data_IF_979329176691
#
_entry.id   IF_979329176691
#
_cell.length_a   1.000
_cell.length_b   1.000
_cell.length_c   1.000
_cell.angle_alpha   90.00
_cell.angle_beta   90.00
_cell.angle_gamma   90.00
#
_symmetry.space_group_name_H-M   'P 1'
#
loop_
_entity.id
_entity.type
_entity.pdbx_description
1 polymer ?
#
# COMPACT_ATOMS: atom_id res chain seq x y z
N UNK A 1 -0.68 3.40 4.22
CA UNK A 1 0.89 2.36 3.83
C UNK A 1 1.14 4.01 2.90
N UNK A 2 0.52 3.72 1.37
CA UNK A 2 1.01 4.35 0.25
C UNK A 2 1.80 5.58 0.62
N UNK A 3 1.02 6.52 1.62
CA UNK A 3 1.57 8.13 1.66
C UNK A 3 3.25 7.78 1.88
N UNK A 4 3.60 6.84 2.71
CA UNK A 4 5.08 6.75 3.00
C UNK A 4 6.50 7.61 1.68
N UNK A 5 5.78 7.18 0.95
CA UNK A 5 6.74 6.97 -0.18
C UNK A 5 6.46 8.32 -0.98
N UNK A 6 5.50 7.99 -1.71
CA UNK A 6 4.81 8.74 -2.81
C UNK A 6 4.81 10.66 -2.57
N UNK A 7 5.05 10.73 -0.87
CA UNK A 7 4.74 12.14 -0.32
C UNK A 7 6.03 13.13 -0.05
N UNK A 8 7.01 11.88 0.23
CA UNK A 8 8.42 12.51 0.01
C UNK A 8 8.45 13.33 -1.81
N UNK A 9 8.37 12.42 -2.55
CA UNK A 9 8.31 12.29 -4.12
C UNK A 9 7.87 13.31 -4.81
N UNK A 10 6.45 13.79 -3.99
CA UNK A 10 5.42 14.42 -4.08
C UNK A 10 5.75 16.22 -4.09
N UNK A 11 5.68 16.34 -2.69
CA UNK A 11 5.95 17.19 -1.66
C UNK A 11 6.98 17.78 -1.10
N UNK A 12 8.07 16.93 -0.97
CA UNK A 12 9.92 16.90 -0.57
C UNK A 12 9.55 16.62 0.80
N UNK A 13 8.87 16.07 1.63
CA UNK A 13 8.82 15.42 2.84
C UNK A 13 7.46 14.34 3.21
N UNK A 14 7.81 13.97 4.35
CA UNK A 14 6.97 12.27 4.74
C UNK A 14 5.71 13.28 5.54
N UNK A 15 4.35 12.34 5.01
CA UNK A 15 3.65 13.06 5.65
C UNK A 15 3.19 13.04 7.71
N UNK A 16 2.63 14.01 7.64
CA UNK A 16 2.43 14.90 9.00
C UNK A 16 2.32 13.96 10.28
N UNK A 17 1.51 12.96 9.89
CA UNK A 17 1.13 11.73 10.72
C UNK A 17 2.49 11.15 11.26
N UNK A 18 2.69 10.78 10.07
CA UNK A 18 4.51 9.89 10.22
C UNK A 18 5.20 10.12 11.04
N UNK A 19 5.77 11.39 10.60
CA UNK A 19 6.79 12.21 11.72
C UNK A 19 5.89 12.67 13.03
N UNK A 20 4.48 12.87 13.66
CA UNK A 20 4.21 12.46 14.75
C UNK A 20 4.16 11.05 15.34
N UNK A 21 4.03 10.25 14.89
CA UNK A 21 4.04 8.74 15.28
C UNK A 21 5.47 8.10 15.44
N UNK A 22 6.21 8.42 14.40
CA UNK A 22 7.53 8.15 14.65
C UNK A 22 8.45 8.93 15.24
N UNK A 23 8.52 10.42 15.64
CA UNK A 23 8.95 11.21 16.48
C UNK A 23 10.10 11.24 15.54
N UNK A 24 11.76 11.13 16.38
CA UNK A 24 12.81 11.03 15.79
C UNK A 24 13.36 9.56 15.16
N UNK A 25 12.47 8.54 15.39
CA UNK A 25 12.99 7.20 14.63
C UNK A 25 12.58 7.16 13.01
N UNK A 26 12.07 8.64 12.84
CA UNK A 26 11.95 9.04 10.99
C UNK A 26 13.23 9.47 10.86
N UNK A 27 13.91 9.72 9.72
CA UNK A 27 14.53 11.12 9.38
C UNK A 27 13.81 12.32 8.88
N UNK A 28 14.44 13.38 9.01
CA UNK A 28 14.05 14.75 8.86
C UNK A 28 14.93 15.09 7.51
N UNK A 29 14.40 15.66 6.52
CA UNK A 29 15.26 15.76 5.34
C UNK A 29 15.41 17.41 5.26
N UNK A 30 16.63 17.33 4.94
CA UNK A 30 17.23 19.08 5.09
C UNK A 30 16.89 19.83 3.87
N UNK A 31 16.71 20.85 3.31
CA UNK A 31 16.17 21.40 2.72
C UNK A 31 16.48 21.20 0.87
N UNK A 32 17.92 20.90 0.88
CA UNK A 32 18.65 20.23 -0.03
C UNK A 32 18.21 19.16 -0.40
N UNK A 33 17.86 18.14 0.56
CA UNK A 33 17.61 16.60 0.37
C UNK A 33 16.34 17.19 -0.12
N UNK A 34 15.45 17.84 0.49
CA UNK A 34 13.86 18.01 0.22
C UNK A 34 13.46 18.46 -1.51
N UNK A 35 14.60 19.62 -1.92
CA UNK A 35 14.34 19.63 -2.83
C UNK A 35 14.95 18.52 -3.96
N UNK A 36 15.75 17.89 -3.40
CA UNK A 36 16.16 16.73 -4.71
C UNK A 36 15.12 16.04 -4.60
N UNK A 37 14.80 15.34 -3.82
CA UNK A 37 13.51 14.16 -3.67
C UNK A 37 12.37 14.74 -4.44
N UNK A 38 11.66 15.95 -4.30
CA UNK A 38 10.59 16.42 -4.67
C UNK A 38 10.82 16.71 -6.44
N UNK A 39 9.73 15.91 -6.92
CA UNK A 39 9.09 15.74 -8.54
C UNK A 39 10.88 15.02 -9.12
N UNK A 40 11.04 13.94 -8.05
CA UNK A 40 12.37 13.16 -8.61
C UNK A 40 11.81 11.50 -9.50
N UNK A 41 10.73 11.82 -10.07
CA UNK A 41 10.07 10.78 -10.95
C UNK A 41 9.38 11.26 -11.87
N UNK A 42 9.40 10.53 -12.88
CA UNK A 42 8.70 10.36 -14.31
C UNK A 42 7.36 9.93 -14.56
N UNK A 43 7.24 9.07 -13.98
CA UNK A 43 5.61 8.08 -13.24
C UNK A 43 5.79 7.37 -12.15
N UNK A 44 4.65 6.74 -12.14
CA UNK A 44 4.17 5.77 -10.71
C UNK A 44 3.85 4.61 -11.29
N UNK A 45 4.67 3.65 -10.89
CA UNK A 45 4.26 1.78 -11.23
C UNK A 45 3.98 1.85 -10.13
N UNK A 46 2.57 1.21 -9.70
CA UNK A 46 1.88 0.43 -8.70
C UNK A 46 1.45 -0.99 -9.21
N UNK A 47 1.78 -1.29 -7.72
CA UNK A 47 1.83 -3.18 -7.67
C UNK A 47 0.74 -3.30 -6.68
N UNK A 48 -0.19 -3.85 -7.17
CA UNK A 48 -1.84 -3.91 -6.80
C UNK A 48 -2.21 -5.65 -6.46
N UNK A 49 -2.56 -5.98 -4.94
CA UNK A 49 -2.68 -7.16 -4.94
C UNK A 49 -4.07 -7.68 -4.07
N UNK A 50 -3.76 -7.09 -2.94
CA UNK A 50 -4.81 -7.26 -2.12
C UNK A 50 -5.67 -5.98 -1.26
N UNK A 51 -6.57 -6.27 -0.58
CA UNK A 51 -6.94 -4.91 0.07
C UNK A 51 -7.69 -5.72 1.13
N UNK A 52 -7.12 -4.64 2.79
CA UNK A 52 -7.72 -4.97 3.44
C UNK A 52 -8.46 -4.20 4.52
N UNK A 53 -9.33 -4.82 5.66
CA UNK A 53 -9.77 -3.57 6.36
C UNK A 53 -8.55 -2.98 7.45
N UNK A 54 -9.13 -1.53 7.90
CA UNK A 54 -8.45 -1.23 8.99
C UNK A 54 -9.31 -0.98 9.75
N UNK A 55 -9.01 -1.33 10.99
CA UNK A 55 -9.54 -0.78 12.34
C UNK A 55 -8.52 0.15 13.02
N UNK A 56 -9.20 1.29 13.37
CA UNK A 56 -8.66 2.16 14.28
C UNK A 56 -7.85 1.31 15.37
N UNK A 57 -6.60 1.48 16.17
CA UNK A 57 -5.76 1.22 17.00
C UNK A 57 -4.51 2.14 17.67
N UNK A 58 -5.15 3.07 18.04
CA UNK A 58 -4.24 4.31 19.13
C UNK A 58 -3.35 3.96 19.98
N UNK A 59 -3.49 2.38 20.70
CA UNK A 59 -3.11 2.17 21.87
C UNK A 59 -1.72 1.16 21.70
N UNK A 60 -1.54 1.24 20.30
CA UNK A 60 -0.12 0.67 19.41
C UNK A 60 0.89 1.49 19.88
N UNK A 61 0.93 2.92 19.78
CA UNK A 61 1.83 4.19 19.87
C UNK A 61 2.19 4.30 21.28
N UNK A 62 1.87 3.74 22.24
CA UNK A 62 1.70 3.79 23.36
C UNK A 62 2.76 2.96 24.00
N UNK A 63 3.53 1.93 23.17
CA UNK A 63 4.02 0.65 23.74
C UNK A 63 5.32 1.55 23.67
N UNK A 64 6.33 1.08 24.38
CA UNK A 64 8.05 1.49 24.45
C UNK A 64 9.15 1.02 23.17
N UNK A 65 8.51 -0.42 22.98
CA UNK A 65 9.35 -1.37 21.84
C UNK A 65 8.58 -0.95 20.57
N UNK A 66 8.40 -0.17 19.62
CA UNK A 66 7.43 -0.43 18.42
C UNK A 66 8.62 -0.43 16.97
N UNK A 67 7.54 -0.96 16.18
CA UNK A 67 8.29 -1.13 14.44
C UNK A 67 7.30 0.16 14.09
N UNK A 68 7.50 -0.32 12.53
CA UNK A 68 7.16 0.73 11.70
C UNK A 68 5.04 0.12 11.38
N UNK A 69 4.59 -0.87 12.26
CA UNK A 69 3.24 -1.24 11.98
C UNK A 69 2.88 -0.72 12.98
N UNK A 70 3.18 -0.82 14.68
CA UNK A 70 2.77 -0.10 15.76
C UNK A 70 2.64 1.58 15.06
N UNK A 71 3.61 2.49 14.30
CA UNK A 71 3.43 3.58 14.30
C UNK A 71 2.33 4.30 13.15
N UNK A 72 1.81 3.30 12.45
CA UNK A 72 0.54 2.93 11.87
C UNK A 72 -1.03 3.70 12.70
N UNK A 73 -0.76 3.37 13.84
CA UNK A 73 -1.53 3.06 15.23
C UNK A 73 -2.83 2.43 14.19
N UNK A 74 -2.93 1.35 13.59
CA UNK A 74 -3.95 0.84 12.89
C UNK A 74 -3.84 -0.60 13.13
N UNK A 75 -4.76 -1.59 13.03
CA UNK A 75 -4.93 -3.04 12.60
C UNK A 75 -5.49 -3.32 11.16
N UNK A 76 -4.64 -4.01 10.43
CA UNK A 76 -4.88 -4.90 9.33
C UNK A 76 -5.61 -5.92 9.51
N UNK A 77 -6.80 -5.86 8.80
CA UNK A 77 -7.47 -7.62 8.82
C UNK A 77 -7.90 -7.82 8.14
N UNK A 78 -7.41 -8.68 7.21
CA UNK A 78 -7.91 -9.38 5.98
C UNK A 78 -9.07 -9.45 5.57
N UNK A 79 -9.43 -9.31 4.14
CA UNK A 79 -10.92 -9.06 4.08
C UNK A 79 -11.59 -10.64 3.24
N UNK A 80 -10.39 -11.66 3.61
CA UNK A 80 -10.93 -13.38 3.95
C UNK A 80 -10.28 -13.51 4.76
N UNK A 81 -11.14 -14.22 5.81
CA UNK A 81 -10.87 -14.97 6.88
C UNK A 81 -9.93 -16.07 6.67
N UNK A 82 -9.97 -17.21 5.52
CA UNK A 82 -9.85 -17.99 5.26
C UNK A 82 -9.22 -18.22 3.40
N UNK A 83 -8.42 -17.65 3.52
CA UNK A 83 -7.90 -17.61 2.37
C UNK A 83 -6.43 -18.29 2.79
N UNK A 84 -5.84 -18.94 2.18
CA UNK A 84 -4.19 -19.07 2.39
C UNK A 84 -3.79 -18.02 2.21
N UNK A 85 -2.46 -18.13 3.12
CA UNK A 85 -1.53 -17.19 2.85
C UNK A 85 -1.30 -16.38 1.57
N UNK A 86 -1.66 -17.35 0.27
CA UNK A 86 -1.32 -17.32 -1.20
C UNK A 86 -2.36 -17.09 -2.04
N UNK A 87 -3.51 -16.80 -1.36
CA UNK A 87 -4.84 -16.46 -2.31
C UNK A 87 -5.35 -15.25 -1.93
N UNK A 88 -4.93 -14.31 -2.54
CA UNK A 88 -5.41 -12.97 -2.14
C UNK A 88 -6.54 -12.35 -2.98
N UNK A 89 -7.66 -12.19 -2.07
CA UNK A 89 -9.19 -11.73 -2.92
C UNK A 89 -9.06 -10.86 -3.97
N UNK A 90 -9.69 -11.24 -4.89
CA UNK A 90 -9.55 -10.22 -6.34
C UNK A 90 -10.87 -9.38 -5.73
N UNK A 91 -9.85 -7.95 -5.29
CA UNK A 91 -10.62 -6.55 -5.20
C UNK A 91 -10.67 -5.95 -6.29
N UNK A 92 -11.36 -5.92 -7.61
CA UNK A 92 -11.54 -4.05 -8.72
C UNK A 92 -11.28 -3.26 -8.14
N UNK A 93 -12.34 -3.05 -7.44
CA UNK A 93 -12.68 -1.68 -6.81
C UNK A 93 -11.90 -1.48 -5.47
N UNK A 94 -10.89 -2.19 -5.29
CA UNK A 94 -9.60 -1.74 -4.52
C UNK A 94 -8.77 -0.88 -5.08
N UNK A 95 -8.48 -1.50 -6.37
CA UNK A 95 -6.98 -0.97 -7.24
C UNK A 95 -8.04 0.70 -7.64
N UNK A 96 -9.45 0.58 -7.76
CA UNK A 96 -9.61 1.91 -8.98
C UNK A 96 -9.54 2.50 -7.43
N UNK A 97 -9.86 2.51 -6.26
CA UNK A 97 -9.49 3.68 -5.04
C UNK A 97 -8.37 4.12 -5.14
N UNK A 98 -7.34 2.70 -5.04
CA UNK A 98 -6.01 3.50 -5.04
C UNK A 98 -5.53 4.87 -6.32
N UNK A 99 -6.25 4.16 -7.01
CA UNK A 99 -5.90 4.82 -8.91
C UNK A 99 -6.78 6.49 -8.36
N UNK A 100 -7.87 6.26 -7.85
CA UNK A 100 -8.08 7.87 -7.77
C UNK A 100 -8.03 8.45 -6.28
N UNK A 101 -7.44 7.77 -5.76
CA UNK A 101 -6.23 8.14 -4.74
C UNK A 101 -5.53 8.94 -4.91
N UNK A 102 -4.53 8.62 -5.88
CA UNK A 102 -3.13 9.20 -6.34
C UNK A 102 -3.98 9.95 -7.39
N UNK A 103 -4.89 9.90 -8.02
CA UNK A 103 -5.47 11.47 -8.76
C UNK A 103 -5.81 12.30 -8.27
N UNK A 104 -6.11 12.20 -7.14
CA UNK A 104 -6.63 13.48 -6.67
C UNK A 104 -5.53 14.15 -5.24
N UNK A 105 -4.61 13.01 -4.86
CA UNK A 105 -4.15 13.48 -3.88
C UNK A 105 -2.35 14.17 -4.16
N UNK A 106 -2.49 13.59 -5.22
CA UNK A 106 -0.45 13.33 -5.85
C UNK A 106 -0.71 14.14 -7.18
N UNK A 107 -1.90 14.83 -7.75
CA UNK A 107 -1.68 15.68 -8.66
C UNK A 107 -2.06 14.94 -9.97
N UNK A 108 -2.71 13.55 -10.21
CA UNK A 108 -2.27 12.68 -11.42
C UNK A 108 -1.87 12.44 -12.08
N UNK A 109 -0.38 11.83 -11.54
CA UNK A 109 0.88 11.98 -12.07
C UNK A 109 0.66 10.62 -13.51
N UNK A 110 1.45 10.16 -14.24
CA UNK A 110 1.39 9.28 -15.13
C UNK A 110 1.54 7.66 -14.53
N UNK A 111 0.21 6.96 -14.58
CA UNK A 111 0.38 5.50 -13.45
C UNK A 111 0.66 4.27 -14.65
N UNK A 112 1.45 3.74 -14.29
CA UNK A 112 1.28 2.06 -14.72
C UNK A 112 1.08 1.30 -13.78
N UNK A 113 0.23 0.60 -14.06
CA UNK A 113 -0.17 -1.02 -13.06
C UNK A 113 1.33 -1.99 -13.44
N UNK A 114 2.12 -1.82 -12.32
CA UNK A 114 3.39 -2.88 -12.74
C UNK A 114 3.40 -4.06 -12.60
N UNK A 115 2.75 -4.44 -11.52
CA UNK A 115 2.17 -5.89 -11.10
C UNK A 115 1.09 -5.96 -10.69
N UNK A 116 -0.03 -6.88 -11.27
CA UNK A 116 -1.07 -7.48 -10.47
C UNK A 116 -1.32 -8.70 -11.02
N UNK A 117 -1.58 -9.49 -9.90
CA UNK A 117 -2.16 -11.24 -10.07
C UNK A 117 -2.74 -11.66 -9.29
N UNK A 118 -3.16 -13.03 -9.24
CA UNK A 118 -3.84 -14.02 -8.00
C UNK A 118 -2.72 -15.15 -8.18
N UNK A 119 -2.42 -15.72 -6.94
CA UNK A 119 -1.98 -16.74 -6.86
C UNK A 119 -3.58 -17.95 -6.67
N UNK A 120 -3.33 -18.62 -7.66
CA UNK A 120 -4.02 -20.07 -7.05
C UNK A 120 -2.83 -21.15 -6.70
N UNK A 121 -3.13 -21.84 -5.71
CA UNK A 121 -2.74 -23.24 -5.26
C UNK A 121 -3.58 -24.25 -6.33
N UNK A 122 -2.78 -25.15 -6.33
CA UNK A 122 -3.39 -26.25 -7.35
C UNK A 122 -3.73 -27.14 -6.50
N UNK A 123 -4.50 -27.29 -6.14
CA UNK A 123 -5.38 -28.44 -6.00
C UNK A 123 -5.82 -29.26 -6.94
N UNK A 124 -4.98 -30.31 -7.41
CA UNK A 124 -5.39 -31.48 -8.20
C UNK A 124 -6.44 -31.22 -9.52
N UNK A 125 -6.03 -30.86 -10.43
CA UNK A 125 -6.83 -31.72 -11.85
C UNK A 125 -8.12 -31.65 -11.49
N UNK A 126 -8.99 -31.23 -11.48
CA UNK A 126 -10.71 -31.94 -12.36
C UNK A 126 -10.27 -31.74 -13.64
N UNK A 127 -9.89 -32.87 -14.64
CA UNK A 127 -10.19 -32.60 -16.02
C UNK A 127 -11.79 -33.01 -15.92
N UNK A 128 -11.96 -31.95 -16.48
CA UNK A 128 -13.29 -31.69 -16.80
C UNK A 128 -13.37 -31.41 -18.28
N UNK A 129 -13.19 -32.35 -19.39
CA UNK A 129 -13.09 -33.18 -20.07
C UNK A 129 -14.57 -32.60 -20.92
N UNK A 130 -14.54 -31.33 -21.40
CA UNK A 130 -15.54 -30.99 -22.42
C UNK A 130 -15.61 -30.89 -24.10
N UNK A 131 -16.37 -32.46 -23.96
CA UNK A 131 -16.51 -33.19 -25.51
C UNK A 131 -17.49 -32.33 -26.16
N UNK A 132 -17.38 -31.64 -26.70
CA UNK A 132 -18.19 -30.85 -28.08
C UNK A 132 -18.72 -31.76 -29.03
N UNK A 133 -20.15 -31.62 -29.00
CA UNK A 133 -20.99 -32.52 -29.88
C UNK A 133 -21.10 -31.18 -30.97
#
# INVERSE_FOLDING_TARGET
MWCRFLHPLVYGDYPRVMKKNAGSRIPVFTNVESDQVKGSFDFIGINFYATFYIKDNPSSVDVELRDVNADMAAKMIPFEQNASVFEFPVTPWGLKGVLEYVKQTYGNPPVYIHENGLSHSYTHARTHTHTFK
#
